data_IF_744035488681
#
_entry.id   IF_744035488681
#
_cell.length_a   1.000
_cell.length_b   1.000
_cell.length_c   1.000
_cell.angle_alpha   90.00
_cell.angle_beta   90.00
_cell.angle_gamma   90.00
#
_symmetry.space_group_name_H-M   'P 1'
#
loop_
_entity.id
_entity.type
_entity.pdbx_description
1 polymer ?
#
# COMPACT_ATOMS: atom_id res chain seq x y z
N UNK A 1 83.15 -54.53 0.49
CA UNK A 1 84.11 -55.53 -0.01
C UNK A 1 82.65 -56.32 0.58
N UNK A 2 82.25 -57.01 -0.80
CA UNK A 2 81.31 -58.49 -1.22
C UNK A 2 80.32 -58.62 -0.94
N UNK A 3 79.36 -59.07 -1.24
CA UNK A 3 79.14 -59.16 -2.64
C UNK A 3 77.45 -59.63 -2.96
N UNK A 4 76.83 -59.05 -4.11
CA UNK A 4 76.12 -59.19 -4.83
C UNK A 4 75.36 -61.08 -5.18
N UNK A 5 74.13 -61.66 -5.00
CA UNK A 5 74.06 -62.52 -6.11
C UNK A 5 72.39 -62.27 -5.57
N UNK A 6 71.58 -62.22 -7.14
CA UNK A 6 71.11 -62.67 -8.11
C UNK A 6 70.01 -63.11 -7.94
N UNK A 7 68.62 -63.41 -8.08
CA UNK A 7 67.34 -63.85 -8.97
C UNK A 7 67.61 -65.15 -9.32
N UNK A 8 66.54 -66.53 -9.07
CA UNK A 8 66.44 -67.42 -9.86
C UNK A 8 65.03 -68.09 -9.42
N UNK A 9 64.37 -67.82 -9.74
CA UNK A 9 62.98 -68.49 -9.92
C UNK A 9 62.91 -69.74 -10.06
N UNK A 10 61.94 -70.81 -8.87
CA UNK A 10 61.43 -71.89 -9.06
C UNK A 10 60.15 -71.90 -8.47
N UNK A 11 59.55 -71.88 -10.05
CA UNK A 11 57.94 -72.21 -10.46
C UNK A 11 58.41 -74.18 -9.89
N UNK A 12 57.50 -74.28 -9.29
CA UNK A 12 57.58 -76.24 -9.17
C UNK A 12 56.18 -76.33 -9.57
N UNK A 13 55.92 -77.24 -10.82
CA UNK A 13 55.05 -77.60 -11.54
C UNK A 13 54.29 -79.15 -11.18
N UNK A 14 53.24 -79.39 -10.53
CA UNK A 14 52.32 -80.56 -10.88
C UNK A 14 51.26 -80.04 -10.58
N UNK A 15 49.79 -80.88 -12.09
CA UNK A 15 50.46 -81.67 -12.98
C UNK A 15 49.10 -82.06 -13.59
N UNK A 16 48.29 -81.45 -14.75
CA UNK A 16 47.51 -82.15 -15.78
C UNK A 16 47.25 -81.50 -17.16
N UNK A 17 48.11 -81.62 -18.05
CA UNK A 17 48.15 -81.05 -19.65
C UNK A 17 47.94 -82.69 -20.25
N UNK A 18 46.46 -82.84 -20.88
CA UNK A 18 46.24 -83.36 -22.03
C UNK A 18 45.76 -82.58 -22.97
N UNK A 19 47.39 -82.18 -23.85
CA UNK A 19 47.37 -81.88 -25.02
C UNK A 19 46.65 -80.89 -26.14
N UNK A 20 46.65 -79.83 -26.84
CA UNK A 20 46.29 -79.54 -27.86
C UNK A 20 46.63 -78.56 -27.95
N UNK A 21 47.49 -78.29 -28.58
CA UNK A 21 48.19 -76.67 -29.49
C UNK A 21 47.60 -76.67 -31.13
N UNK A 22 46.51 -76.14 -30.79
CA UNK A 22 46.06 -74.91 -32.12
C UNK A 22 46.45 -73.59 -31.62
N UNK A 23 47.44 -72.53 -32.58
CA UNK A 23 47.22 -71.28 -32.75
C UNK A 23 46.30 -70.48 -31.75
N UNK A 24 47.04 -69.40 -30.61
CA UNK A 24 46.38 -68.67 -29.91
C UNK A 24 46.56 -69.11 -28.18
N UNK A 25 47.31 -67.81 -27.71
CA UNK A 25 47.46 -68.17 -26.33
C UNK A 25 46.07 -68.91 -25.27
N UNK A 26 46.31 -69.65 -24.71
CA UNK A 26 45.46 -70.20 -23.43
C UNK A 26 45.51 -68.76 -22.66
N UNK A 27 44.83 -67.99 -22.32
CA UNK A 27 44.31 -66.99 -21.63
C UNK A 27 43.74 -67.70 -20.09
N UNK A 28 44.73 -68.38 -19.03
CA UNK A 28 44.23 -68.69 -18.23
C UNK A 28 43.64 -67.62 -16.88
N UNK A 29 42.43 -67.65 -16.77
CA UNK A 29 41.75 -66.58 -15.96
C UNK A 29 41.19 -67.61 -14.81
N UNK A 30 41.83 -67.88 -13.49
CA UNK A 30 41.56 -69.36 -12.69
C UNK A 30 40.94 -68.12 -11.78
N UNK A 31 40.72 -67.49 -11.27
CA UNK A 31 39.19 -66.93 -10.47
C UNK A 31 37.73 -66.73 -10.83
N UNK A 32 38.02 -66.35 -12.66
CA UNK A 32 37.09 -66.06 -13.54
C UNK A 32 36.96 -64.79 -13.32
N UNK A 33 37.17 -63.69 -13.36
CA UNK A 33 36.67 -62.51 -13.38
C UNK A 33 37.13 -61.64 -14.37
N UNK A 34 37.64 -62.67 -15.52
CA UNK A 34 37.72 -62.08 -17.26
C UNK A 34 38.84 -61.76 -17.20
N UNK A 35 39.92 -61.18 -16.44
CA UNK A 35 41.40 -61.03 -16.51
C UNK A 35 42.48 -62.22 -16.36
N UNK A 36 43.22 -62.22 -17.78
CA UNK A 36 44.27 -63.31 -17.83
C UNK A 36 45.17 -63.08 -16.66
N UNK A 37 46.26 -64.41 -15.97
CA UNK A 37 47.02 -63.94 -15.36
C UNK A 37 48.42 -63.71 -15.35
N UNK A 38 48.65 -63.06 -16.97
CA UNK A 38 49.71 -61.88 -17.05
C UNK A 38 49.42 -60.80 -17.10
N UNK A 39 48.30 -60.26 -17.21
CA UNK A 39 47.30 -58.73 -16.80
C UNK A 39 47.43 -58.80 -15.39
N UNK A 40 47.33 -59.71 -14.71
CA UNK A 40 46.75 -59.50 -13.00
C UNK A 40 47.97 -59.51 -12.43
N UNK A 41 48.60 -60.04 -12.81
CA UNK A 41 51.03 -59.72 -12.39
C UNK A 41 51.34 -58.50 -12.63
N UNK A 42 50.47 -57.87 -13.79
CA UNK A 42 50.94 -56.55 -14.46
C UNK A 42 50.45 -55.34 -13.29
N UNK A 43 49.42 -55.54 -13.41
CA UNK A 43 48.29 -54.68 -12.81
C UNK A 43 48.29 -54.60 -10.83
N UNK A 44 48.83 -55.67 -10.71
CA UNK A 44 49.35 -55.74 -9.03
C UNK A 44 48.00 -56.62 -8.45
N UNK A 45 46.99 -57.14 -9.05
CA UNK A 45 45.79 -58.06 -8.84
C UNK A 45 46.34 -59.44 -8.28
N UNK A 46 45.28 -59.99 -7.99
CA UNK A 46 45.32 -61.55 -7.35
C UNK A 46 45.07 -62.55 -8.15
N UNK A 47 45.99 -63.58 -9.05
CA UNK A 47 45.83 -64.85 -10.04
C UNK A 47 44.43 -65.40 -9.50
N UNK A 48 44.06 -65.61 -8.28
CA UNK A 48 43.02 -67.12 -7.19
C UNK A 48 42.02 -65.48 -6.86
N UNK A 49 42.04 -64.46 -6.77
CA UNK A 49 40.89 -63.50 -5.92
C UNK A 49 40.42 -62.57 -6.65
N UNK A 50 39.25 -62.86 -7.13
CA UNK A 50 38.32 -62.09 -8.03
C UNK A 50 38.27 -60.68 -7.73
N UNK A 51 38.27 -60.22 -6.64
CA UNK A 51 38.00 -58.93 -5.94
C UNK A 51 39.49 -58.71 -5.06
N UNK A 52 40.35 -58.42 -5.80
CA UNK A 52 41.87 -57.99 -4.74
C UNK A 52 41.51 -56.84 -3.59
N UNK A 53 40.75 -55.86 -3.74
CA UNK A 53 40.85 -55.30 -2.70
C UNK A 53 39.43 -55.07 -1.70
N UNK A 54 38.62 -55.89 -2.16
CA UNK A 54 37.72 -56.62 -1.13
C UNK A 54 36.43 -55.38 -1.22
N UNK A 55 36.29 -54.79 -2.03
CA UNK A 55 35.17 -53.55 -2.16
C UNK A 55 33.59 -54.06 -2.57
N UNK A 56 33.76 -55.72 -3.49
CA UNK A 56 32.53 -56.05 -3.48
C UNK A 56 32.33 -56.17 -5.05
N UNK A 57 33.23 -55.22 -5.58
CA UNK A 57 33.34 -55.28 -7.29
C UNK A 57 34.72 -56.02 -8.22
N UNK A 58 34.56 -56.92 -9.32
CA UNK A 58 35.67 -58.16 -9.40
C UNK A 58 36.51 -56.95 -9.91
N UNK A 59 37.95 -57.63 -10.26
CA UNK A 59 38.94 -56.67 -10.98
C UNK A 59 38.88 -56.50 -12.28
N UNK A 60 37.83 -57.57 -12.86
CA UNK A 60 37.29 -57.48 -14.34
C UNK A 60 36.55 -56.41 -14.64
N UNK A 61 35.53 -56.34 -13.70
CA UNK A 61 34.60 -55.37 -13.55
C UNK A 61 34.96 -54.05 -13.32
N UNK A 62 36.09 -53.68 -12.89
CA UNK A 62 36.61 -52.52 -12.45
C UNK A 62 37.56 -51.93 -13.46
N UNK A 63 37.93 -52.70 -14.18
CA UNK A 63 38.99 -52.08 -15.15
C UNK A 63 38.10 -52.06 -16.60
N UNK A 64 37.01 -52.53 -16.64
CA UNK A 64 35.98 -52.27 -17.79
C UNK A 64 35.50 -50.81 -17.34
N UNK A 65 35.17 -50.68 -16.05
CA UNK A 65 34.85 -49.06 -15.86
C UNK A 65 35.55 -48.01 -15.88
N UNK A 66 37.27 -48.30 -15.60
CA UNK A 66 38.45 -47.39 -15.08
C UNK A 66 38.80 -47.18 -14.09
N UNK A 67 37.90 -47.98 -13.13
CA UNK A 67 38.63 -48.24 -11.36
C UNK A 67 40.19 -48.77 -11.04
N UNK A 68 40.67 -48.63 -10.21
CA UNK A 68 41.34 -49.01 -9.43
C UNK A 68 41.13 -50.28 -9.00
N UNK A 69 41.84 -51.14 -9.22
CA UNK A 69 41.31 -52.78 -8.70
C UNK A 69 42.18 -53.31 -7.03
N UNK A 70 43.30 -52.25 -6.65
CA UNK A 70 43.42 -52.54 -5.59
C UNK A 70 43.39 -51.22 -4.84
N UNK A 71 42.45 -50.38 -4.74
CA UNK A 71 41.90 -49.11 -4.67
C UNK A 71 40.84 -49.53 -4.37
N UNK A 72 39.73 -49.83 -3.44
CA UNK A 72 38.43 -50.13 -2.92
C UNK A 72 37.85 -48.63 -3.02
N UNK A 73 37.95 -47.76 -3.61
CA UNK A 73 37.50 -45.91 -3.36
C UNK A 73 38.49 -45.31 -4.50
N UNK A 74 38.05 -45.45 -5.69
CA UNK A 74 38.88 -45.13 -6.67
C UNK A 74 39.00 -43.24 -6.91
N UNK A 75 37.76 -42.63 -6.42
CA UNK A 75 38.10 -41.46 -6.11
C UNK A 75 37.79 -40.53 -5.15
N UNK A 76 37.77 -41.24 -4.07
CA UNK A 76 38.36 -40.97 -2.32
C UNK A 76 37.10 -40.10 -2.03
N UNK A 77 35.54 -40.43 -2.59
CA UNK A 77 34.35 -39.63 -2.25
C UNK A 77 34.21 -40.48 -0.43
N UNK A 78 34.64 -41.67 -0.31
CA UNK A 78 34.25 -42.46 1.02
C UNK A 78 32.97 -43.01 0.78
N UNK A 79 32.34 -43.49 -0.25
CA UNK A 79 32.07 -44.79 -0.56
C UNK A 79 33.37 -45.39 -1.23
N UNK A 80 32.75 -46.92 -1.73
CA UNK A 80 33.73 -47.84 -1.83
C UNK A 80 32.75 -48.19 -3.67
N UNK A 81 33.68 -48.52 -4.56
CA UNK A 81 33.36 -48.44 -5.95
C UNK A 81 32.07 -49.62 -6.03
N UNK A 82 32.36 -50.89 -5.43
CA UNK A 82 31.79 -51.79 -5.50
C UNK A 82 30.14 -51.41 -5.15
N UNK A 83 29.80 -50.78 -3.78
CA UNK A 83 28.48 -50.27 -3.53
C UNK A 83 27.66 -48.92 -4.16
N UNK A 84 28.71 -48.19 -4.91
CA UNK A 84 28.47 -47.25 -5.99
C UNK A 84 28.02 -47.98 -7.28
N UNK A 85 28.76 -48.82 -7.46
CA UNK A 85 27.82 -49.64 -8.58
C UNK A 85 26.47 -50.55 -8.82
N UNK A 86 26.49 -50.95 -7.84
CA UNK A 86 25.64 -51.84 -6.93
C UNK A 86 24.50 -51.16 -5.95
N UNK A 87 24.28 -50.86 -5.06
CA UNK A 87 23.59 -50.04 -4.45
C UNK A 87 23.14 -48.73 -5.11
N UNK A 88 23.99 -47.96 -5.08
CA UNK A 88 23.82 -46.16 -5.70
C UNK A 88 23.42 -45.71 -6.67
N UNK A 89 24.24 -46.30 -7.85
CA UNK A 89 24.24 -46.32 -9.35
C UNK A 89 24.72 -45.08 -9.39
N UNK A 90 25.46 -44.36 -8.04
CA UNK A 90 26.69 -43.75 -8.62
C UNK A 90 27.81 -43.72 -9.70
N UNK A 91 28.60 -42.61 -10.29
CA UNK A 91 29.68 -42.95 -11.03
C UNK A 91 31.19 -43.03 -10.00
N UNK A 92 31.54 -44.55 -10.06
CA UNK A 92 33.28 -44.17 -9.11
C UNK A 92 34.03 -43.40 -9.20
N UNK A 93 34.09 -42.95 -10.53
CA UNK A 93 34.82 -42.41 -11.14
C UNK A 93 34.53 -40.50 -10.45
N UNK A 94 33.89 -40.22 -10.07
CA UNK A 94 33.19 -38.98 -10.04
C UNK A 94 32.46 -38.79 -8.26
N UNK A 95 32.89 -38.42 -7.53
CA UNK A 95 32.42 -38.01 -6.31
C UNK A 95 30.91 -36.98 -6.01
N UNK A 96 31.14 -36.88 -6.89
CA UNK A 96 29.89 -35.63 -7.15
C UNK A 96 29.14 -36.29 -8.81
N UNK A 97 28.35 -37.34 -8.64
CA UNK A 97 27.88 -37.76 -9.89
C UNK A 97 26.93 -37.07 -10.90
N UNK A 98 26.01 -36.03 -10.18
CA UNK A 98 25.51 -35.12 -11.06
C UNK A 98 25.89 -34.12 -10.95
N UNK A 99 26.88 -33.36 -10.49
CA UNK A 99 27.69 -32.18 -10.86
C UNK A 99 27.01 -30.97 -10.27
N UNK A 100 25.98 -31.01 -9.24
CA UNK A 100 25.28 -29.88 -8.66
C UNK A 100 26.20 -29.47 -7.43
N UNK A 101 27.37 -30.20 -6.68
CA UNK A 101 28.35 -29.12 -6.41
C UNK A 101 28.42 -30.28 -4.91
N UNK A 102 27.21 -31.08 -4.38
CA UNK A 102 26.69 -32.02 -3.34
C UNK A 102 27.99 -33.22 -3.33
N UNK A 103 28.96 -33.86 -2.51
CA UNK A 103 29.31 -35.12 -2.94
C UNK A 103 28.65 -36.22 -2.71
N UNK A 104 28.07 -37.28 -3.67
CA UNK A 104 27.46 -38.61 -3.59
C UNK A 104 27.46 -38.80 -1.80
N UNK A 105 28.59 -39.02 -1.27
CA UNK A 105 28.79 -39.84 0.14
C UNK A 105 27.51 -38.31 1.08
N UNK A 106 27.57 -37.38 1.39
CA UNK A 106 27.06 -36.19 1.96
C UNK A 106 25.90 -36.61 1.38
N UNK A 107 25.16 -36.44 0.22
CA UNK A 107 23.80 -36.40 -0.41
C UNK A 107 23.21 -38.23 0.66
N UNK A 108 23.72 -39.29 0.50
CA UNK A 108 23.22 -40.64 0.86
C UNK A 108 23.23 -40.16 2.53
N UNK A 109 24.19 -39.92 3.09
CA UNK A 109 24.24 -40.38 4.56
C UNK A 109 23.96 -39.00 5.40
N UNK A 110 24.14 -37.48 4.73
CA UNK A 110 23.61 -36.56 5.37
C UNK A 110 22.26 -35.58 5.26
N UNK A 111 22.10 -35.53 3.84
CA UNK A 111 20.65 -35.19 3.44
C UNK A 111 19.84 -35.78 3.08
N UNK A 112 20.28 -36.94 2.93
CA UNK A 112 18.85 -38.30 2.32
C UNK A 112 18.83 -37.96 0.81
N UNK A 113 19.37 -36.93 -0.02
CA UNK A 113 18.78 -36.94 -1.64
C UNK A 113 19.27 -37.58 -2.26
N UNK A 114 19.00 -37.37 -3.73
CA UNK A 114 19.62 -38.58 -4.89
C UNK A 114 20.20 -37.66 -5.29
N UNK A 115 21.51 -38.54 -4.98
CA UNK A 115 23.01 -37.98 -5.86
C UNK A 115 23.20 -38.30 -7.97
N UNK A 116 21.63 -39.06 -8.12
CA UNK A 116 21.67 -38.66 -9.18
C UNK A 116 20.60 -37.94 -10.31
N UNK A 117 20.46 -37.13 -9.48
CA UNK A 117 19.31 -35.89 -9.87
C UNK A 117 20.01 -34.54 -8.71
N UNK A 118 20.27 -33.94 -9.54
CA UNK A 118 20.87 -32.45 -9.20
C UNK A 118 19.82 -31.93 -8.15
N UNK A 119 19.11 -31.76 -8.58
CA UNK A 119 17.49 -31.12 -7.80
C UNK A 119 16.52 -31.96 -7.40
N UNK A 120 16.50 -32.54 -5.96
CA UNK A 120 15.74 -34.11 -5.40
C UNK A 120 14.38 -33.82 -5.95
N UNK A 121 13.89 -32.45 -5.38
CA UNK A 121 12.68 -32.57 -4.99
C UNK A 121 11.85 -31.57 -6.13
N UNK A 122 12.71 -30.73 -7.31
CA UNK A 122 12.39 -30.47 -8.50
C UNK A 122 11.85 -29.34 -8.03
N UNK A 123 12.12 -28.34 -7.60
CA UNK A 123 11.61 -26.97 -7.77
C UNK A 123 12.56 -26.08 -8.23
N UNK A 124 13.59 -26.41 -9.15
CA UNK A 124 14.85 -26.11 -9.61
C UNK A 124 15.65 -25.08 -8.91
N UNK A 125 15.60 -25.40 -7.86
CA UNK A 125 16.93 -25.31 -7.06
C UNK A 125 17.65 -26.41 -6.63
N UNK A 126 19.17 -26.25 -6.81
CA UNK A 126 19.70 -27.55 -6.46
C UNK A 126 20.23 -28.07 -5.08
N UNK A 127 20.20 -28.96 -4.64
CA UNK A 127 20.73 -29.59 -3.46
C UNK A 127 21.53 -29.09 -2.75
N UNK A 128 23.00 -28.82 -3.65
CA UNK A 128 23.90 -28.38 -3.38
C UNK A 128 24.35 -26.83 -3.04
N UNK A 129 23.46 -26.36 -4.00
CA UNK A 129 22.79 -24.40 -3.63
C UNK A 129 22.28 -24.47 -2.49
N UNK A 130 20.87 -25.23 -2.39
CA UNK A 130 20.01 -25.12 -1.28
C UNK A 130 20.87 -25.05 -0.16
N UNK A 131 21.96 -26.53 0.09
CA UNK A 131 22.27 -26.50 1.39
C UNK A 131 23.22 -25.34 1.46
N UNK A 132 23.58 -24.79 0.71
CA UNK A 132 25.52 -24.03 0.98
C UNK A 132 24.95 -22.31 1.08
N UNK A 133 24.35 -22.18 0.30
CA UNK A 133 23.87 -21.12 -0.40
C UNK A 133 22.41 -19.71 0.26
N UNK A 134 21.34 -20.96 0.65
CA UNK A 134 19.98 -20.60 0.57
C UNK A 134 19.43 -21.01 1.77
N UNK A 135 20.01 -22.15 2.32
CA UNK A 135 19.73 -22.83 3.71
C UNK A 135 18.68 -23.42 3.61
N UNK A 136 17.28 -23.60 2.50
CA UNK A 136 16.59 -24.57 2.52
C UNK A 136 16.43 -25.91 2.46
N UNK A 137 15.49 -26.95 2.27
CA UNK A 137 15.51 -28.12 2.75
C UNK A 137 15.46 -29.12 1.07
N UNK A 138 16.62 -29.34 0.98
CA UNK A 138 16.49 -30.23 -0.62
C UNK A 138 15.25 -31.27 -1.18
N UNK A 139 14.51 -31.17 0.44
CA UNK A 139 13.62 -32.25 0.45
C UNK A 139 11.83 -31.38 -0.08
N UNK A 140 11.60 -30.70 0.18
CA UNK A 140 10.81 -29.60 0.68
C UNK A 140 10.87 -28.64 -0.86
N UNK A 141 9.62 -28.60 -1.88
CA UNK A 141 10.37 -27.82 -2.80
C UNK A 141 9.53 -26.29 -2.21
N UNK A 142 8.98 -25.84 -0.80
CA UNK A 142 8.74 -24.75 -0.43
C UNK A 142 8.84 -24.70 0.98
N UNK A 143 9.85 -24.58 1.66
CA UNK A 143 10.90 -24.63 3.03
C UNK A 143 10.16 -24.03 4.30
N UNK A 144 9.14 -22.63 3.94
CA UNK A 144 8.72 -22.24 4.83
C UNK A 144 7.13 -22.40 4.83
N UNK A 145 6.51 -22.62 3.13
CA UNK A 145 5.65 -23.44 3.63
C UNK A 145 4.34 -22.36 3.57
N UNK A 146 4.47 -20.95 2.94
CA UNK A 146 3.74 -19.76 2.13
C UNK A 146 3.24 -20.49 0.59
N UNK A 147 3.54 -21.40 0.24
CA UNK A 147 3.18 -21.69 -1.04
C UNK A 147 3.80 -21.75 -2.12
N UNK A 148 4.72 -20.30 -2.30
CA UNK A 148 5.76 -20.33 -3.38
C UNK A 148 6.84 -21.49 -3.14
N UNK A 149 7.45 -21.47 -4.25
CA UNK A 149 8.43 -22.82 -4.35
C UNK A 149 9.97 -22.17 -4.07
N UNK A 150 10.66 -22.53 -3.39
CA UNK A 150 12.07 -22.07 -3.13
C UNK A 150 12.64 -21.66 -4.51
N UNK A 151 13.03 -22.40 -4.97
CA UNK A 151 13.44 -21.86 -6.65
C UNK A 151 12.97 -20.86 -7.23
N UNK A 152 11.75 -20.61 -7.49
CA UNK A 152 10.90 -19.49 -7.59
C UNK A 152 11.13 -18.51 -6.85
N UNK A 153 11.00 -18.23 -5.55
CA UNK A 153 11.02 -17.12 -4.79
C UNK A 153 12.93 -16.63 -5.18
N UNK A 154 13.86 -17.95 -5.25
CA UNK A 154 15.31 -17.43 -5.40
C UNK A 154 15.53 -16.99 -6.74
N UNK A 155 14.48 -17.13 -7.85
CA UNK A 155 15.20 -16.96 -9.73
C UNK A 155 14.29 -16.22 -10.17
N UNK A 156 12.81 -16.00 -9.59
CA UNK A 156 12.19 -14.94 -10.36
C UNK A 156 11.38 -13.61 -9.24
N UNK A 157 11.76 -14.42 -8.13
CA UNK A 157 11.12 -12.65 -7.35
C UNK A 157 12.12 -12.09 -6.58
N UNK A 158 12.98 -13.02 -6.29
CA UNK A 158 14.22 -12.25 -5.79
C UNK A 158 13.79 -12.67 -3.90
N UNK A 159 12.88 -13.09 -3.64
CA UNK A 159 12.16 -13.22 -2.33
C UNK A 159 12.43 -13.94 -1.33
N UNK A 160 13.33 -14.08 0.15
CA UNK A 160 13.61 -14.91 0.80
C UNK A 160 12.63 -16.54 1.24
N UNK A 161 13.27 -17.63 0.84
CA UNK A 161 12.55 -19.15 0.86
C UNK A 161 12.51 -19.35 1.78
N UNK A 162 12.40 -18.53 3.27
CA UNK A 162 12.97 -19.19 4.63
C UNK A 162 11.71 -17.95 5.55
N UNK A 163 11.35 -17.31 4.83
CA UNK A 163 10.32 -16.43 5.43
C UNK A 163 9.13 -16.04 4.43
N UNK A 164 8.08 -16.82 4.95
CA UNK A 164 6.84 -16.29 4.44
C UNK A 164 6.26 -15.12 3.92
N UNK A 165 6.74 -14.39 4.55
CA UNK A 165 6.98 -12.74 4.14
C UNK A 165 8.28 -11.97 4.63
N UNK A 166 8.47 -11.61 3.15
CA UNK A 166 9.63 -11.47 3.15
C UNK A 166 10.24 -9.91 3.12
N UNK A 167 9.84 -8.71 3.88
CA UNK A 167 9.93 -7.40 4.32
C UNK A 167 9.09 -7.51 5.29
N UNK A 168 8.26 -8.20 5.80
CA UNK A 168 8.00 -8.12 7.76
C UNK A 168 7.19 -7.11 7.87
N UNK A 169 5.72 -7.31 6.47
CA UNK A 169 5.14 -6.17 6.76
C UNK A 169 3.75 -6.32 7.11
N UNK A 170 3.32 -7.99 7.16
CA UNK A 170 2.32 -8.49 7.79
C UNK A 170 1.31 -9.47 6.24
N UNK A 171 2.16 -9.05 4.75
CA UNK A 171 1.63 -9.82 3.95
C UNK A 171 2.55 -10.86 3.63
N UNK A 172 2.02 -12.15 3.14
CA UNK A 172 2.79 -13.21 2.42
C UNK A 172 3.18 -13.01 1.06
N UNK A 173 4.22 -13.20 0.65
CA UNK A 173 4.95 -13.11 -0.70
C UNK A 173 3.94 -13.50 -1.99
N UNK A 174 3.27 -14.73 -1.69
CA UNK A 174 2.34 -15.22 -2.74
C UNK A 174 1.27 -14.15 -2.57
N UNK A 175 0.47 -13.41 -1.57
CA UNK A 175 -0.77 -12.64 -1.36
C UNK A 175 -0.31 -11.43 -2.29
N UNK A 176 0.98 -10.97 -1.95
CA UNK A 176 1.56 -9.57 -2.26
C UNK A 176 1.54 -10.36 -4.41
N UNK A 177 2.37 -10.89 -4.45
CA UNK A 177 2.58 -11.13 -6.15
C UNK A 177 1.23 -11.57 -6.55
N UNK A 178 0.24 -12.39 -6.06
CA UNK A 178 -1.08 -12.71 -6.76
C UNK A 178 -2.72 -12.19 -6.18
N UNK A 179 -2.45 -11.82 -5.13
CA UNK A 179 -4.00 -10.94 -4.23
C UNK A 179 -3.84 -9.36 -4.73
N UNK A 180 -2.77 -8.84 -4.20
CA UNK A 180 -2.53 -7.52 -4.08
C UNK A 180 -2.23 -6.66 -4.84
N UNK A 181 -1.02 -7.62 -5.69
CA UNK A 181 -0.05 -6.89 -6.70
C UNK A 181 0.85 -6.03 -6.45
N UNK A 182 1.68 -5.87 -4.90
CA UNK A 182 2.27 -5.52 -4.49
C UNK A 182 3.81 -6.01 -4.38
N UNK A 183 4.67 -4.84 -4.28
CA UNK A 183 6.24 -5.75 -3.96
C UNK A 183 6.62 -6.08 -2.94
N UNK A 184 6.71 -7.49 -2.69
CA UNK A 184 7.11 -8.19 -1.39
C UNK A 184 8.64 -7.96 -1.06
N UNK A 185 9.50 -7.36 -1.28
CA UNK A 185 10.76 -6.41 -1.01
C UNK A 185 10.79 -5.35 0.25
N UNK A 186 9.14 -4.83 -0.31
CA UNK A 186 9.14 -3.71 -0.33
C UNK A 186 7.73 -3.13 0.68
N UNK A 187 7.89 -3.33 2.16
CA UNK A 187 6.54 -3.09 3.04
C UNK A 187 5.88 -1.99 2.79
N UNK A 188 6.02 -0.99 1.79
CA UNK A 188 5.22 0.33 1.68
C UNK A 188 5.76 0.18 0.06
N UNK A 189 4.89 0.05 -0.78
CA UNK A 189 4.88 -0.16 -1.95
C UNK A 189 4.85 1.00 -2.98
N UNK A 190 3.60 2.15 -2.62
CA UNK A 190 4.27 2.99 -2.92
C UNK A 190 4.60 4.36 -2.18
N UNK A 191 5.31 3.92 -1.33
CA UNK A 191 6.28 4.95 -0.71
C UNK A 191 5.40 6.33 0.27
N UNK A 192 4.19 6.08 0.58
CA UNK A 192 3.34 7.26 1.11
C UNK A 192 3.47 7.17 2.42
N UNK A 193 4.48 6.15 3.03
CA UNK A 193 4.86 5.84 4.61
C UNK A 193 3.37 4.78 5.83
N UNK A 194 2.77 4.48 4.99
CA UNK A 194 1.95 2.98 5.40
C UNK A 194 2.57 1.98 4.79
N UNK A 195 2.21 0.79 5.69
CA UNK A 195 2.83 -0.11 4.82
C UNK A 195 1.51 -1.25 4.05
N UNK A 196 1.95 -1.59 3.34
CA UNK A 196 0.90 -2.78 2.34
C UNK A 196 -0.52 -3.03 3.22
N UNK A 197 0.08 -4.25 4.06
CA UNK A 197 -0.76 -4.90 5.03
C UNK A 197 -1.57 -4.05 5.66
N UNK A 198 -1.31 -2.98 6.63
CA UNK A 198 -2.11 -2.01 7.34
C UNK A 198 -3.68 -1.08 6.63
N UNK A 199 -2.76 -0.53 5.15
CA UNK A 199 -4.08 0.07 4.14
C UNK A 199 -4.39 -1.29 3.98
N UNK A 200 -4.91 -2.45 3.98
CA UNK A 200 -5.84 -3.19 3.27
C UNK A 200 -6.67 -3.85 4.53
N UNK A 201 -6.15 -3.45 5.58
CA UNK A 201 -6.95 -4.47 7.00
C UNK A 201 -7.37 -3.32 8.18
N UNK A 202 -6.80 -2.12 7.91
CA UNK A 202 -7.28 -0.88 9.01
C UNK A 202 -7.36 0.33 8.43
N UNK A 203 -6.68 0.45 7.25
CA UNK A 203 -7.65 1.79 6.62
C UNK A 203 -8.29 1.26 5.58
N UNK A 204 -8.57 0.57 4.66
CA UNK A 204 -9.24 0.13 3.58
C UNK A 204 -8.82 1.21 2.64
N UNK A 205 -7.15 1.51 2.63
CA UNK A 205 -6.96 2.10 1.16
C UNK A 205 -6.15 1.38 0.35
N UNK A 206 -5.92 1.63 -0.51
CA UNK A 206 -5.01 1.25 -2.37
C UNK A 206 -3.71 1.18 -1.76
N UNK A 207 -3.13 0.15 -1.30
CA UNK A 207 -1.49 0.19 -1.42
C UNK A 207 -0.60 0.26 -2.74
N UNK A 208 -1.31 0.69 -3.87
CA UNK A 208 -0.57 0.61 -4.98
C UNK A 208 -0.61 2.33 -5.38
N UNK A 209 -1.54 2.62 -4.57
CA UNK A 209 -2.01 4.68 -4.85
C UNK A 209 -1.98 5.38 -3.32
N UNK A 210 -0.46 5.96 -3.47
CA UNK A 210 -0.56 7.09 -2.35
C UNK A 210 -1.26 8.14 -1.69
N UNK A 211 -2.14 8.09 -2.54
CA UNK A 211 -3.60 9.38 -2.43
C UNK A 211 -4.74 8.51 -2.74
N UNK A 212 -5.57 7.39 -2.05
CA UNK A 212 -6.61 6.93 -2.84
C UNK A 212 -7.65 7.34 -2.67
N UNK A 213 -8.43 8.67 -2.30
CA UNK A 213 -9.27 9.44 -2.99
C UNK A 213 -8.84 10.24 -3.56
N UNK A 214 -7.76 10.76 -3.91
CA UNK A 214 -7.03 11.60 -5.07
C UNK A 214 -7.56 13.05 -4.52
N UNK A 215 -7.97 13.42 -3.18
CA UNK A 215 -7.61 15.27 -2.89
C UNK A 215 -6.63 15.76 -3.05
N UNK A 216 -4.95 14.82 -2.67
CA UNK A 216 -3.99 15.63 -2.94
C UNK A 216 -3.34 15.45 -1.85
N UNK A 217 -3.69 14.52 -0.89
CA UNK A 217 -3.07 14.46 0.60
C UNK A 217 -2.72 13.10 0.51
N UNK A 218 -1.65 12.12 0.55
CA UNK A 218 -0.89 10.96 0.85
C UNK A 218 -1.48 10.16 2.20
N UNK A 219 -2.08 8.91 1.90
CA UNK A 219 -2.90 8.45 2.73
C UNK A 219 -2.06 8.44 4.22
N UNK A 220 -0.90 8.02 4.13
CA UNK A 220 0.05 7.86 5.22
C UNK A 220 0.14 9.40 6.15
N UNK A 221 0.46 10.63 5.34
CA UNK A 221 0.48 11.66 6.04
C UNK A 221 -1.18 11.70 7.10
N UNK A 222 -2.03 11.96 6.53
CA UNK A 222 -3.51 11.61 6.90
C UNK A 222 -3.43 10.63 7.89
N UNK A 223 -3.34 9.49 8.13
CA UNK A 223 -3.37 8.58 9.21
C UNK A 223 -2.35 9.37 10.36
N UNK A 224 -1.52 9.55 9.98
CA UNK A 224 -0.07 10.13 11.04
C UNK A 224 0.27 11.45 11.28
N UNK A 225 -0.42 11.81 10.64
CA UNK A 225 0.14 13.30 10.75
C UNK A 225 -1.79 14.27 10.88
N UNK A 226 -2.57 14.49 10.03
CA UNK A 226 -3.63 15.06 9.94
C UNK A 226 -4.78 14.07 10.83
N UNK A 227 -5.11 13.22 10.80
CA UNK A 227 -5.61 12.29 11.98
C UNK A 227 -7.49 11.97 10.80
N UNK A 228 -7.53 12.41 9.25
CA UNK A 228 -7.82 12.50 8.72
C UNK A 228 -8.99 10.89 8.00
N UNK A 229 -9.62 10.63 7.30
CA UNK A 229 -9.83 9.69 6.39
C UNK A 229 -9.49 9.32 5.26
N UNK A 230 -8.44 8.54 5.08
CA UNK A 230 -8.21 8.55 3.79
C UNK A 230 -8.43 7.83 2.31
N UNK A 231 -9.63 7.70 2.74
CA UNK A 231 -10.51 7.54 1.98
C UNK A 231 -11.86 8.21 1.73
N UNK A 232 -11.77 9.05 2.46
CA UNK A 232 -12.70 10.16 2.05
C UNK A 232 -12.28 11.76 1.66
N UNK A 233 -12.23 12.15 0.34
CA UNK A 233 -11.88 13.63 0.07
C UNK A 233 -12.23 14.86 0.79
N UNK A 234 -12.90 14.71 1.71
CA UNK A 234 -13.27 15.80 2.15
C UNK A 234 -14.06 15.77 4.32
N UNK A 235 -12.68 15.38 4.98
CA UNK A 235 -13.49 14.27 5.99
C UNK A 235 -14.26 15.09 7.34
N UNK A 236 -14.77 16.38 6.80
CA UNK A 236 -15.53 16.79 7.76
C UNK A 236 -16.81 17.34 7.04
N UNK A 237 -16.84 17.18 5.89
CA UNK A 237 -17.85 17.05 4.77
C UNK A 237 -18.19 18.82 4.63
N UNK A 238 -17.44 19.79 4.70
CA UNK A 238 -17.45 21.15 4.58
C UNK A 238 -17.46 21.63 2.94
N UNK A 239 -17.16 20.83 1.97
CA UNK A 239 -17.01 21.10 0.98
C UNK A 239 -15.52 21.23 0.71
N UNK A 240 -14.13 21.72 1.14
CA UNK A 240 -13.37 22.04 1.14
C UNK A 240 -12.57 20.36 0.92
N UNK A 241 -11.43 19.75 0.68
CA UNK A 241 -10.47 19.06 0.39
C UNK A 241 -9.08 18.59 1.35
N UNK A 242 -8.91 17.71 2.61
CA UNK A 242 -8.43 17.56 3.33
C UNK A 242 -6.54 18.17 2.76
N UNK A 243 -6.70 17.58 1.21
CA UNK A 243 -5.33 18.16 0.55
C UNK A 243 -5.56 19.55 0.54
N UNK A 244 -6.45 20.04 0.53
CA UNK A 244 -7.08 21.83 0.09
C UNK A 244 -6.49 22.36 0.93
N UNK A 245 -6.88 21.76 2.50
CA UNK A 245 -6.60 22.65 3.49
C UNK A 245 -5.47 22.35 4.31
N UNK A 246 -4.73 21.76 4.01
CA UNK A 246 -3.68 21.02 4.26
C UNK A 246 -2.74 21.98 3.47
N UNK A 247 -2.65 21.34 2.39
CA UNK A 247 -1.39 22.32 1.25
C UNK A 247 -1.81 23.88 0.86
N UNK A 248 -3.15 24.59 0.63
CA UNK A 248 -3.44 25.87 0.29
C UNK A 248 -3.79 26.88 1.29
N UNK A 249 -2.89 26.79 2.07
CA UNK A 249 -3.04 27.76 3.02
C UNK A 249 -3.14 29.35 2.86
N UNK A 250 -2.61 29.86 1.60
CA UNK A 250 -2.62 31.08 0.88
C UNK A 250 -3.89 31.50 0.46
N UNK A 251 -4.87 29.78 0.21
CA UNK A 251 -6.24 30.20 -0.39
C UNK A 251 -7.53 29.92 0.80
N UNK A 252 -6.66 29.08 1.98
CA UNK A 252 -7.31 28.50 2.91
C UNK A 252 -6.70 28.87 3.94
N UNK A 253 -6.51 29.79 4.82
CA UNK A 253 -5.85 30.44 6.01
C UNK A 253 -6.65 29.92 7.06
N UNK A 254 -5.70 29.63 7.91
CA UNK A 254 -6.38 28.88 9.31
C UNK A 254 -7.39 27.47 9.06
N UNK A 255 -7.41 26.72 7.87
CA UNK A 255 -8.14 25.61 7.82
C UNK A 255 -7.67 24.74 8.18
N UNK A 256 -8.96 23.98 9.02
CA UNK A 256 -8.82 22.43 9.65
C UNK A 256 -9.49 21.65 9.19
N UNK A 257 -8.87 20.26 8.61
CA UNK A 257 -9.67 19.43 7.81
C UNK A 257 -10.52 18.50 8.63
N UNK A 258 -10.23 18.56 10.41
CA UNK A 258 -11.39 17.86 11.11
C UNK A 258 -12.17 18.45 11.66
N UNK A 259 -12.90 19.70 11.09
CA UNK A 259 -13.25 21.36 11.78
C UNK A 259 -14.01 21.90 10.64
N UNK A 260 -15.33 21.98 10.67
CA UNK A 260 -15.96 22.93 9.36
C UNK A 260 -16.20 24.16 9.52
N UNK A 261 -15.30 24.61 8.24
CA UNK A 261 -14.81 25.78 7.68
C UNK A 261 -15.83 26.71 6.75
N UNK A 262 -16.18 27.81 6.86
CA UNK A 262 -17.05 28.68 6.36
C UNK A 262 -16.08 30.20 5.69
N UNK A 263 -15.70 30.20 4.47
CA UNK A 263 -15.12 30.84 3.89
C UNK A 263 -16.06 32.31 3.20
N UNK A 264 -15.61 33.37 3.82
CA UNK A 264 -16.60 34.58 3.36
C UNK A 264 -15.74 35.88 2.94
N UNK A 265 -15.73 35.82 1.97
CA UNK A 265 -15.47 36.94 1.08
C UNK A 265 -16.46 38.20 1.03
N UNK A 266 -16.08 39.60 1.79
CA UNK A 266 -16.88 40.72 2.14
C UNK A 266 -16.13 42.15 1.17
N UNK A 267 -17.44 42.41 0.92
CA UNK A 267 -16.96 43.67 -0.38
C UNK A 267 -17.75 44.70 0.43
N UNK A 268 -17.33 45.74 0.32
CA UNK A 268 -18.22 47.03 1.03
C UNK A 268 -18.33 48.41 0.10
N UNK A 269 -19.56 48.33 -0.14
CA UNK A 269 -19.52 49.86 -0.98
C UNK A 269 -18.69 50.99 -0.08
N UNK A 270 -18.35 52.03 -0.77
CA UNK A 270 -17.23 53.07 -0.40
C UNK A 270 -18.43 53.92 1.42
N UNK A 271 -17.23 53.61 1.96
CA UNK A 271 -18.16 54.34 3.32
C UNK A 271 -19.04 53.65 3.93
N UNK A 272 -19.25 52.53 3.67
CA UNK A 272 -19.92 51.74 4.69
C UNK A 272 -18.85 50.60 5.17
N UNK A 273 -19.31 50.05 6.41
CA UNK A 273 -18.96 48.82 7.39
C UNK A 273 -19.92 48.26 7.94
N UNK A 274 -18.75 46.94 8.40
CA UNK A 274 -19.72 45.86 9.07
C UNK A 274 -18.87 46.53 10.37
N UNK A 275 -19.78 47.02 11.40
CA UNK A 275 -19.56 46.61 12.88
C UNK A 275 -18.49 45.63 13.01
N UNK A 276 -17.08 45.98 13.80
CA UNK A 276 -16.65 44.54 14.29
C UNK A 276 -17.35 43.91 15.38
N UNK A 277 -18.22 44.60 15.88
CA UNK A 277 -18.80 44.09 17.56
C UNK A 277 -20.50 43.24 16.74
N UNK A 278 -20.16 43.67 15.49
CA UNK A 278 -21.56 42.17 14.74
C UNK A 278 -21.03 41.53 13.87
N UNK A 279 -19.55 41.73 13.71
CA UNK A 279 -18.85 40.23 12.94
C UNK A 279 -18.25 39.40 14.16
N UNK A 280 -18.32 39.97 15.11
CA UNK A 280 -17.46 38.81 16.59
C UNK A 280 -18.65 38.35 16.79
N UNK A 281 -20.37 39.29 16.63
CA UNK A 281 -21.34 38.02 17.24
C UNK A 281 -21.54 37.01 15.97
N UNK A 282 -21.58 37.12 15.12
CA UNK A 282 -21.48 36.42 13.75
C UNK A 282 -21.01 34.93 14.43
N UNK A 283 -19.63 35.13 14.50
CA UNK A 283 -18.45 34.37 14.31
C UNK A 283 -18.77 33.47 15.72
N UNK A 284 -19.01 34.42 16.52
CA UNK A 284 -18.86 33.42 18.46
C UNK A 284 -20.19 32.83 17.80
N UNK A 285 -21.46 33.03 17.17
CA UNK A 285 -22.23 32.11 17.19
C UNK A 285 -22.03 30.59 16.45
N UNK A 286 -20.98 31.09 15.34
CA UNK A 286 -20.66 29.50 14.53
C UNK A 286 -19.79 28.61 15.36
N UNK A 287 -19.09 29.40 15.84
CA UNK A 287 -17.96 28.77 17.17
C UNK A 287 -18.42 27.97 17.86
N UNK A 288 -19.94 28.46 18.49
CA UNK A 288 -20.51 27.45 19.29
C UNK A 288 -21.20 26.55 18.78
N UNK A 289 -22.07 26.96 17.65
CA UNK A 289 -22.93 25.70 17.14
C UNK A 289 -22.79 24.36 17.26
N UNK A 290 -24.21 24.08 17.33
CA UNK A 290 -24.53 22.53 17.45
C UNK A 290 -23.97 21.60 16.54
N UNK A 291 -22.86 21.61 15.37
CA UNK A 291 -22.27 21.08 14.60
C UNK A 291 -21.37 20.18 15.19
N UNK A 292 -21.83 19.20 14.59
CA UNK A 292 -20.40 17.94 15.37
C UNK A 292 -19.37 17.67 14.28
N UNK A 293 -18.00 18.02 14.34
CA UNK A 293 -16.87 17.77 13.77
C UNK A 293 -16.01 16.82 14.11
N UNK A 294 -14.72 15.88 12.93
CA UNK A 294 -14.69 14.76 13.33
C UNK A 294 -13.72 14.53 14.38
N UNK A 295 -12.82 15.58 15.07
CA UNK A 295 -12.07 15.86 16.06
C UNK A 295 -13.13 16.05 17.80
N UNK A 296 -14.10 15.71 17.29
CA UNK A 296 -15.26 16.06 18.78
C UNK A 296 -15.46 16.66 19.30
N UNK A 297 -15.15 18.01 18.47
CA UNK A 297 -15.16 19.00 19.22
C UNK A 297 -16.93 19.67 18.43
N UNK A 298 -16.90 21.13 18.60
CA UNK A 298 -18.68 21.47 17.88
C UNK A 298 -18.28 22.85 17.65
N UNK A 299 -19.28 23.04 16.41
CA UNK A 299 -19.29 24.32 15.88
C UNK A 299 -18.71 24.66 14.37
N UNK A 300 -18.16 25.71 13.89
CA UNK A 300 -17.97 25.85 12.65
C UNK A 300 -17.02 27.60 12.74
N UNK A 301 -15.63 27.39 12.57
CA UNK A 301 -15.06 28.47 11.77
C UNK A 301 -15.50 28.97 10.81
N UNK A 302 -16.28 30.03 11.38
CA UNK A 302 -16.48 31.47 10.09
C UNK A 302 -15.43 32.44 9.60
N UNK A 303 -14.25 31.82 8.68
CA UNK A 303 -13.65 32.43 8.06
C UNK A 303 -14.05 33.98 7.37
N UNK A 304 -14.24 35.43 7.81
CA UNK A 304 -14.65 36.74 6.75
C UNK A 304 -13.58 37.16 6.58
N UNK A 305 -13.18 37.57 5.32
CA UNK A 305 -11.97 38.09 4.27
C UNK A 305 -12.81 39.27 4.09
N UNK A 306 -12.13 40.35 3.96
CA UNK A 306 -12.62 41.79 3.45
C UNK A 306 -11.53 42.00 2.25
N UNK A 307 -12.14 41.80 1.28
CA UNK A 307 -11.27 41.67 0.18
C UNK A 307 -11.46 43.41 -0.33
N UNK A 308 -12.45 43.94 -1.44
CA UNK A 308 -12.27 44.87 -2.22
C UNK A 308 -13.83 46.08 -1.79
N UNK A 309 -13.37 47.29 -1.93
CA UNK A 309 -14.14 48.15 -1.85
C UNK A 309 -14.57 48.63 -3.09
N UNK A 310 -16.05 48.59 -3.14
CA UNK A 310 -17.12 48.75 -4.37
C UNK A 310 -17.29 49.97 -4.31
N UNK A 311 -17.28 50.70 -5.41
CA UNK A 311 -17.74 52.06 -5.68
C UNK A 311 -19.13 52.42 -5.50
N UNK A 312 -19.49 53.48 -4.65
CA UNK A 312 -20.50 54.16 -4.09
C UNK A 312 -21.51 54.00 -5.22
N UNK A 313 -22.85 54.11 -4.57
CA UNK A 313 -24.40 53.67 -6.01
C UNK A 313 -25.44 54.38 -4.93
N UNK A 314 -26.08 55.07 -4.95
CA UNK A 314 -27.46 55.56 -4.01
C UNK A 314 -28.17 54.82 -3.99
N UNK A 315 -28.25 53.19 -4.83
CA UNK A 315 -29.52 52.28 -4.87
C UNK A 315 -28.40 51.08 -6.01
N UNK A 316 -28.70 49.90 -4.98
CA UNK A 316 -28.17 48.96 -5.66
C UNK A 316 -29.07 47.80 -5.90
N UNK A 317 -29.49 47.20 -7.39
CA UNK A 317 -30.67 46.68 -8.12
C UNK A 317 -30.05 45.20 -7.11
N UNK A 318 -30.68 44.22 -6.92
CA UNK A 318 -30.66 42.97 -6.41
C UNK A 318 -31.27 41.76 -7.47
N UNK A 319 -31.08 43.01 -8.74
CA UNK A 319 -31.39 41.49 -9.80
C UNK A 319 -29.95 41.93 -10.55
N UNK A 320 -29.13 42.36 -9.94
CA UNK A 320 -28.11 42.72 -10.49
C UNK A 320 -26.48 42.10 -9.71
N UNK A 321 -26.95 41.27 -8.73
CA UNK A 321 -25.83 40.11 -8.16
C UNK A 321 -24.89 39.51 -8.60
N UNK A 322 -25.50 39.50 -9.34
CA UNK A 322 -24.46 38.55 -11.16
C UNK A 322 -23.58 39.65 -11.68
N UNK A 323 -23.81 40.46 -11.45
CA UNK A 323 -23.04 41.95 -12.25
C UNK A 323 -21.60 41.56 -11.08
N UNK A 324 -22.04 42.35 -9.50
CA UNK A 324 -21.37 42.28 -8.57
C UNK A 324 -20.34 41.20 -8.44
N UNK A 325 -21.38 40.18 -8.56
CA UNK A 325 -20.47 39.17 -8.35
C UNK A 325 -19.20 38.84 -9.45
N UNK A 326 -19.85 39.29 -10.44
CA UNK A 326 -18.34 38.90 -11.66
C UNK A 326 -17.14 40.27 -11.63
N UNK A 327 -17.87 41.04 -10.83
CA UNK A 327 -16.75 42.15 -11.52
C UNK A 327 -15.91 42.28 -9.84
N UNK A 328 -16.35 41.90 -8.65
CA UNK A 328 -15.63 42.21 -7.58
C UNK A 328 -15.41 40.95 -6.77
N UNK A 329 -16.28 39.96 -6.95
CA UNK A 329 -15.80 38.76 -6.24
C UNK A 329 -14.62 38.03 -6.72
N UNK A 330 -13.37 38.13 -5.84
CA UNK A 330 -12.08 37.78 -6.11
C UNK A 330 -11.99 36.09 -6.03
N UNK A 331 -12.49 35.42 -5.03
CA UNK A 331 -12.45 34.02 -4.70
C UNK A 331 -13.71 32.96 -5.18
N UNK A 332 -14.34 33.66 -6.57
CA UNK A 332 -15.08 32.85 -7.27
C UNK A 332 -14.74 31.43 -7.55
N UNK A 333 -15.32 30.55 -7.26
CA UNK A 333 -14.89 28.76 -7.89
C UNK A 333 -13.98 28.52 -6.81
N UNK A 334 -13.75 29.31 -5.69
CA UNK A 334 -12.74 29.01 -4.33
C UNK A 334 -13.38 28.45 -3.22
N UNK A 335 -15.21 27.82 -3.08
CA UNK A 335 -15.54 27.51 -2.20
C UNK A 335 -15.83 28.86 -1.25
N UNK A 336 -15.86 29.88 -1.68
CA UNK A 336 -16.06 30.82 -0.94
C UNK A 336 -17.35 31.43 -0.83
N UNK A 337 -18.21 31.80 0.11
CA UNK A 337 -19.71 32.96 -0.09
C UNK A 337 -19.18 34.57 -0.28
N UNK A 338 -20.15 34.50 -1.14
CA UNK A 338 -19.66 36.12 -1.40
C UNK A 338 -20.39 37.12 -0.72
N UNK A 339 -20.50 38.38 0.16
CA UNK A 339 -20.59 38.87 1.15
C UNK A 339 -21.23 40.60 0.38
N UNK A 340 -22.20 41.01 -0.38
CA UNK A 340 -21.71 42.44 -1.21
C UNK A 340 -22.49 43.49 0.05
N UNK A 341 -21.95 44.59 0.55
CA UNK A 341 -22.59 45.09 1.93
C UNK A 341 -22.80 46.50 0.78
N UNK A 342 -24.11 47.03 1.05
CA UNK A 342 -24.81 48.11 -0.05
C UNK A 342 -25.01 49.07 0.62
N UNK A 343 -25.03 50.53 0.30
CA UNK A 343 -25.85 51.53 0.76
C UNK A 343 -27.41 51.55 0.55
N UNK A 344 -27.93 51.23 -0.13
CA UNK A 344 -29.61 50.99 -0.29
C UNK A 344 -29.52 49.71 -1.29
N UNK A 345 -30.52 48.40 -0.98
CA UNK A 345 -31.06 47.70 -1.71
C UNK A 345 -32.08 47.35 -2.29
N UNK A 346 -31.89 47.81 -3.54
CA UNK A 346 -33.54 47.98 -4.53
C UNK A 346 -33.65 46.91 -5.21
N UNK A 347 -35.11 46.02 -5.50
CA UNK A 347 -35.82 45.34 -6.33
C UNK A 347 -36.81 44.51 -5.34
N UNK A 348 -37.86 44.49 -6.71
CA UNK A 348 -38.72 43.89 -6.60
C UNK A 348 -40.07 44.67 -5.18
N UNK A 349 -40.38 46.50 -5.70
CA UNK A 349 -41.48 46.63 -5.38
C UNK A 349 -42.99 45.70 -5.17
N UNK A 350 -43.21 44.53 -5.44
CA UNK A 350 -44.25 43.79 -5.08
C UNK A 350 -44.31 43.53 -3.49
N UNK A 351 -42.76 43.31 -3.39
CA UNK A 351 -42.82 42.65 -1.54
C UNK A 351 -42.75 43.54 -0.37
N UNK A 352 -41.87 44.60 -0.82
CA UNK A 352 -41.78 45.73 0.30
C UNK A 352 -40.69 46.09 0.20
N UNK A 353 -39.70 46.97 1.40
CA UNK A 353 -38.13 47.23 1.32
C UNK A 353 -37.48 46.17 1.87
N UNK A 354 -36.83 45.61 0.38
CA UNK A 354 -36.07 44.46 0.83
C UNK A 354 -34.56 44.93 1.17
N UNK A 355 -33.90 44.28 2.55
CA UNK A 355 -32.66 45.03 3.55
C UNK A 355 -31.71 43.96 2.76
N UNK A 356 -32.06 42.64 2.77
CA UNK A 356 -30.94 41.66 2.13
C UNK A 356 -31.69 40.38 1.35
N UNK A 357 -30.78 40.13 0.47
CA UNK A 357 -31.22 38.85 -0.83
C UNK A 357 -29.51 38.11 -0.93
N UNK A 358 -30.07 36.89 -0.63
CA UNK A 358 -28.96 35.64 -0.87
C UNK A 358 -29.72 34.53 -1.73
N UNK A 359 -28.58 34.40 -2.13
CA UNK A 359 -28.92 32.44 -2.96
C UNK A 359 -27.49 32.03 -2.31
N UNK A 360 -27.69 30.07 -2.41
CA UNK A 360 -26.60 29.54 -3.09
C UNK A 360 -24.98 30.35 -3.26
N UNK A 361 -24.41 30.63 -1.68
CA UNK A 361 -22.82 30.92 -1.97
C UNK A 361 -23.38 32.65 -2.35
N UNK A 362 -24.33 33.11 -2.53
CA UNK A 362 -23.92 34.74 -2.45
C UNK A 362 -25.05 35.75 -2.07
N UNK A 363 -24.74 36.63 -1.26
CA UNK A 363 -25.47 37.54 -0.29
C UNK A 363 -25.32 38.81 -0.70
N UNK A 364 -26.97 39.62 -1.14
CA UNK A 364 -26.09 41.35 -0.82
C UNK A 364 -27.14 41.74 0.54
N UNK A 365 -26.60 42.62 1.02
CA UNK A 365 -26.91 43.39 2.28
C UNK A 365 -26.75 45.14 2.43
N UNK A 366 -28.17 45.41 3.02
CA UNK A 366 -27.76 46.88 3.05
C UNK A 366 -27.81 47.40 4.33
N UNK A 367 -26.57 48.07 4.09
CA UNK A 367 -26.16 48.66 5.98
C UNK A 367 -26.80 49.32 5.92
N UNK A 368 -27.25 49.12 7.83
CA UNK A 368 -28.22 49.86 8.46
C UNK A 368 -27.44 50.99 9.48
N UNK A 369 -27.34 51.90 9.06
CA UNK A 369 -26.72 52.94 9.96
C UNK A 369 -27.69 53.19 11.01
N UNK A 370 -26.70 53.12 12.51
CA UNK A 370 -26.71 53.17 14.08
C UNK A 370 -27.89 52.60 14.52
N UNK A 371 -27.57 51.41 14.48
CA UNK A 371 -28.78 50.31 15.02
C UNK A 371 -27.63 48.88 14.43
N UNK A 372 -27.20 47.93 15.38
CA UNK A 372 -26.76 46.79 15.24
C UNK A 372 -27.36 45.60 14.30
N UNK A 373 -28.12 46.33 13.10
CA UNK A 373 -28.72 45.14 12.66
C UNK A 373 -28.10 44.66 11.27
N UNK A 374 -27.11 45.40 10.64
CA UNK A 374 -26.39 45.05 9.58
C UNK A 374 -25.54 43.75 9.91
N UNK A 375 -25.61 43.38 11.03
CA UNK A 375 -25.48 41.99 11.33
C UNK A 375 -26.60 40.67 11.60
N UNK A 376 -27.33 41.17 11.93
CA UNK A 376 -28.51 40.39 11.91
C UNK A 376 -29.17 40.18 10.45
N UNK A 377 -29.03 41.11 9.50
CA UNK A 377 -29.46 40.63 8.58
C UNK A 377 -28.30 40.00 7.67
N UNK A 378 -27.05 39.95 7.82
CA UNK A 378 -26.28 39.43 7.41
C UNK A 378 -26.06 37.57 8.20
N UNK A 379 -26.61 37.99 8.91
CA UNK A 379 -26.58 36.09 9.90
C UNK A 379 -28.05 35.67 9.14
N UNK A 380 -29.09 36.63 8.15
CA UNK A 380 -30.09 35.76 7.76
C UNK A 380 -29.71 35.47 6.48
N UNK A 381 -28.92 36.26 5.91
CA UNK A 381 -28.70 35.76 4.35
C UNK A 381 -27.11 34.98 4.52
N UNK A 382 -26.98 34.89 5.48
CA UNK A 382 -25.91 33.73 5.29
C UNK A 382 -26.76 32.23 5.77
N UNK A 383 -27.94 32.40 6.35
CA UNK A 383 -28.90 30.99 6.48
C UNK A 383 -28.94 30.28 4.95
N UNK A 384 -29.51 31.33 5.02
CA UNK A 384 -29.76 31.35 2.49
C UNK A 384 -28.69 31.00 2.55
N UNK A 385 -27.83 31.38 2.27
CA UNK A 385 -26.09 31.67 2.02
C UNK A 385 -25.68 29.45 1.74
N UNK A 386 -25.69 29.03 2.50
CA UNK A 386 -25.61 27.79 3.41
C UNK A 386 -26.65 26.96 3.34
N UNK A 387 -27.76 27.11 2.53
CA UNK A 387 -28.59 26.58 2.18
C UNK A 387 -30.39 26.59 2.53
N UNK A 388 -30.28 27.06 3.53
CA UNK A 388 -31.69 27.00 4.27
C UNK A 388 -32.88 27.93 3.57
N UNK A 389 -33.94 27.20 3.32
CA UNK A 389 -34.90 28.01 2.35
C UNK A 389 -36.12 27.54 2.78
N UNK A 390 -37.20 28.18 2.46
CA UNK A 390 -38.84 27.97 2.92
C UNK A 390 -39.43 26.52 2.07
N UNK A 391 -38.75 25.98 1.19
CA UNK A 391 -39.17 24.71 1.22
C UNK A 391 -38.38 23.60 2.31
N UNK A 392 -37.75 24.12 3.02
CA UNK A 392 -37.51 22.76 4.15
C UNK A 392 -38.19 23.19 5.04
N UNK A 393 -38.55 24.47 5.50
CA UNK A 393 -39.79 24.28 6.61
C UNK A 393 -40.53 25.79 6.39
N UNK A 394 -41.81 26.01 6.90
CA UNK A 394 -42.90 26.68 6.59
C UNK A 394 -41.82 28.19 7.74
N UNK A 395 -41.28 27.79 8.62
CA UNK A 395 -40.47 28.97 9.03
C UNK A 395 -39.35 30.02 8.72
N UNK A 396 -39.14 29.50 7.57
CA UNK A 396 -38.24 29.75 7.41
C UNK A 396 -39.04 31.26 6.33
N UNK A 397 -38.53 32.64 6.08
CA UNK A 397 -38.83 33.51 5.67
C UNK A 397 -40.27 33.99 5.63
N UNK A 398 -40.83 33.87 7.20
CA UNK A 398 -41.74 34.01 7.96
C UNK A 398 -42.27 35.31 9.11
N UNK A 399 -43.75 35.20 8.59
CA UNK A 399 -43.86 36.33 10.40
C UNK A 399 -45.00 35.41 10.74
N UNK A 400 -45.10 34.24 10.22
CA UNK A 400 -46.50 33.51 10.85
C UNK A 400 -46.03 32.85 12.23
N UNK A 401 -45.28 32.70 12.77
CA UNK A 401 -44.74 31.79 14.20
C UNK A 401 -43.84 32.99 14.97
N UNK A 402 -44.34 32.91 16.14
CA UNK A 402 -43.86 33.82 17.20
C UNK A 402 -43.07 33.33 17.42
N UNK A 403 -41.43 34.13 17.77
CA UNK A 403 -39.84 34.22 17.77
C UNK A 403 -40.09 33.05 18.84
N UNK A 404 -40.87 33.04 20.04
CA UNK A 404 -40.57 31.85 20.96
C UNK A 404 -41.00 30.49 20.39
N UNK A 405 -41.51 30.21 19.61
CA UNK A 405 -42.16 29.12 18.84
C UNK A 405 -40.67 29.11 18.02
N UNK A 406 -40.48 29.26 17.09
CA UNK A 406 -39.46 29.08 15.89
C UNK A 406 -38.08 30.26 16.37
N UNK A 407 -37.14 29.90 17.04
CA UNK A 407 -35.75 31.12 17.33
C UNK A 407 -34.52 30.80 16.31
N UNK A 408 -35.43 31.50 15.23
CA UNK A 408 -34.04 31.35 14.23
C UNK A 408 -33.76 33.19 13.65
N UNK A 409 -32.69 33.35 13.09
CA UNK A 409 -32.28 34.43 12.18
C UNK A 409 -33.09 34.34 10.72
N UNK A 410 -33.78 33.06 10.57
CA UNK A 410 -34.77 33.22 9.44
C UNK A 410 -36.25 33.24 9.71
N UNK A 411 -36.46 33.84 11.04
CA UNK A 411 -38.23 34.08 11.57
C UNK A 411 -38.17 36.00 11.67
N UNK A 412 -38.75 36.13 10.78
CA UNK A 412 -38.89 37.85 9.97
C UNK A 412 -39.84 38.46 11.61
N UNK A 413 -39.89 37.69 12.59
CA UNK A 413 -40.63 38.07 14.03
C UNK A 413 -39.16 38.13 14.97
N UNK A 414 -38.10 36.91 14.76
CA UNK A 414 -36.85 37.89 15.02
C UNK A 414 -36.44 39.29 15.85
N UNK A 415 -35.68 39.32 16.94
CA UNK A 415 -34.73 40.68 17.54
C UNK A 415 -33.90 40.85 16.97
N UNK A 416 -33.81 42.26 16.82
CA UNK A 416 -32.90 42.82 15.49
C UNK A 416 -31.79 42.86 16.55
N UNK A 417 -31.20 41.96 17.37
CA UNK A 417 -30.23 41.51 17.94
C UNK A 417 -29.52 40.33 17.99
N UNK A 418 -30.75 39.42 17.34
CA UNK A 418 -30.50 38.27 17.55
C UNK A 418 -29.95 37.32 16.29
N UNK A 419 -28.88 36.50 16.76
CA UNK A 419 -27.61 36.13 15.58
C UNK A 419 -27.95 34.94 15.34
N UNK A 420 -28.71 33.88 16.54
CA UNK A 420 -28.82 32.34 16.01
C UNK A 420 -29.60 31.37 15.41
N UNK A 421 -29.78 30.56 14.65
CA UNK A 421 -30.66 29.42 14.13
C UNK A 421 -31.07 28.54 15.28
N UNK A 422 -32.20 27.80 15.14
CA UNK A 422 -32.80 27.50 15.81
C UNK A 422 -32.66 26.02 16.19
N UNK A 423 -32.36 25.34 16.73
CA UNK A 423 -31.74 23.81 17.47
C UNK A 423 -33.54 23.37 17.77
N UNK A 424 -34.22 23.25 17.39
CA UNK A 424 -35.72 22.81 17.16
C UNK A 424 -36.48 22.38 18.46
N UNK A 425 -36.06 23.08 19.59
CA UNK A 425 -36.92 23.05 21.11
C UNK A 425 -38.06 23.34 21.09
N UNK A 426 -38.53 24.33 20.04
CA UNK A 426 -40.05 24.96 20.24
C UNK A 426 -41.08 24.22 19.52
N UNK A 427 -42.90 24.47 19.83
CA UNK A 427 -43.26 23.19 19.25
C UNK A 427 -44.20 23.40 18.02
N UNK A 428 -43.48 24.65 17.11
CA UNK A 428 -43.42 25.03 15.76
C UNK A 428 -41.94 25.40 15.06
N UNK A 429 -40.82 24.61 15.60
CA UNK A 429 -39.72 25.10 15.62
C UNK A 429 -39.29 23.39 14.59
N UNK A 430 -38.29 24.50 13.40
CA UNK A 430 -37.93 23.74 12.64
C UNK A 430 -36.08 23.52 13.07
N UNK A 431 -35.38 22.35 13.43
CA UNK A 431 -33.79 22.53 13.44
C UNK A 431 -33.23 22.62 12.36
N UNK A 432 -33.17 24.29 12.33
CA UNK A 432 -31.79 25.30 11.10
C UNK A 432 -30.33 24.53 11.49
N UNK A 433 -30.31 23.78 12.47
CA UNK A 433 -28.56 23.99 12.38
C UNK A 433 -28.23 22.06 12.46
N UNK A 434 -29.53 21.35 12.87
CA UNK A 434 -29.38 19.82 12.36
C UNK A 434 -29.61 19.61 10.92
N UNK A 435 -30.26 20.27 10.43
CA UNK A 435 -30.29 20.50 8.63
C UNK A 435 -29.23 21.21 8.01
N UNK A 436 -28.34 22.24 8.44
CA UNK A 436 -26.77 22.49 8.28
C UNK A 436 -25.97 21.66 8.37
N UNK A 437 -25.92 20.80 9.45
CA UNK A 437 -24.90 19.54 9.84
C UNK A 437 -25.10 18.56 9.12
N UNK A 438 -26.82 18.43 7.82
CA UNK A 438 -26.68 17.59 7.35
C UNK A 438 -26.77 17.94 5.20
N UNK A 439 -26.88 18.65 5.26
CA UNK A 439 -27.26 19.75 4.14
C UNK A 439 -26.21 21.36 3.59
N UNK A 440 -25.46 21.27 4.64
CA UNK A 440 -24.42 22.87 4.18
C UNK A 440 -24.55 22.70 3.23
N UNK A 441 -24.71 24.16 2.26
CA UNK A 441 -24.13 24.58 0.78
C UNK A 441 -22.80 24.98 0.91
N UNK A 442 -21.43 24.63 0.70
CA UNK A 442 -20.67 25.30 0.22
C UNK A 442 -20.33 25.38 -1.38
N UNK A 443 -20.32 26.57 -1.97
CA UNK A 443 -19.43 27.27 -3.05
C UNK A 443 -18.48 25.99 -4.03
N UNK A 444 -18.74 26.01 -5.57
CA UNK A 444 -18.08 24.88 -5.62
C UNK A 444 -16.63 25.33 -5.75
N UNK A 445 -15.46 24.60 -5.36
CA UNK A 445 -13.93 24.75 -5.33
C UNK A 445 -13.25 24.74 -7.18
N UNK A 446 -14.55 24.07 -8.12
CA UNK A 446 -14.13 23.82 -9.45
C UNK A 446 -14.23 25.29 -10.17
N UNK A 447 -13.74 25.94 -11.53
CA UNK A 447 -13.36 26.91 -11.60
C UNK A 447 -15.02 26.91 -12.43
N UNK A 448 -15.92 27.79 -12.02
CA UNK A 448 -16.87 28.23 -12.92
C UNK A 448 -16.77 29.27 -14.22
N UNK A 449 -16.87 28.86 -15.23
CA UNK A 449 -16.73 30.00 -16.35
C UNK A 449 -17.86 30.50 -15.89
N UNK A 450 -17.84 31.63 -14.98
CA UNK A 450 -18.87 32.67 -15.43
C UNK A 450 -19.39 32.77 -17.29
N UNK A 451 -20.27 32.22 -17.83
CA UNK A 451 -20.91 32.36 -19.15
C UNK A 451 -21.46 33.45 -19.23
N UNK A 452 -21.36 34.80 -19.69
CA UNK A 452 -21.53 35.88 -19.75
C UNK A 452 -23.00 36.23 -20.55
#
# INVERSE_FOLDING_TARGET
MRSSRLLTVLVLLVGLLTTGVVAGATVVDPDGDGEPVLVEFRDGTGPFDDDTDGDGLDDGAEKQRGTDPTTADTDGDGIADGPEVHDHGTDPLEGDTDGDGLDDVTEIRDHETDPLEADTDGDGLADGSEIREHGTDPLETDTDGDGLDDGTEVSQHGTNPLAADSDDDGLSDPDELETYETNPLEADTDDDGLADAPEIDDYETDPLEADTDGDGLDDGPEVHAHETDPTASDTDDDGLSDGAEVHQKDRYPDADPLRTDIYVEVDRMEGLDLERAELERIVDEFDTAPLGNPDGSSGAALHVIDSDVIPWESSTDVGDLTGYRSEYFDRAGEGYHYLAIVENVAGDTARGNIIGKAGLGTMMVESQRGRDHTGTTVMHELGHSLGLSNTDFEGIDTATYSFRSYRSAMNYNAPRDYYGFSSGTGPNDFDDWSYLDEHMFTPSTTSVTVGG
#
